data_IF_769357857465
#
_entry.id   IF_769357857465
#
_cell.length_a   1.000
_cell.length_b   1.000
_cell.length_c   1.000
_cell.angle_alpha   90.00
_cell.angle_beta   90.00
_cell.angle_gamma   90.00
#
_symmetry.space_group_name_H-M   'P 1'
#
loop_
_entity.id
_entity.type
_entity.pdbx_description
1 polymer ?
#
# COMPACT_ATOMS: atom_id res chain seq x y z
N UNK A 1 -10.12 16.86 -3.62
CA UNK A 1 -8.60 17.78 -3.16
C UNK A 1 -7.16 16.87 -3.31
N UNK A 2 -6.27 17.48 -4.09
CA UNK A 2 -4.99 16.70 -3.95
C UNK A 2 -3.89 18.04 -2.93
N UNK A 3 -3.69 17.19 -2.12
CA UNK A 3 -2.83 17.72 -1.16
C UNK A 3 -1.10 17.43 -1.44
N UNK A 4 -0.07 18.01 -0.80
CA UNK A 4 1.35 18.35 -0.79
C UNK A 4 1.73 17.07 0.11
N UNK A 5 0.76 16.48 1.11
CA UNK A 5 1.44 15.97 2.41
C UNK A 5 0.00 15.43 2.61
N UNK A 6 0.31 14.04 3.38
CA UNK A 6 -1.00 13.24 4.16
C UNK A 6 -1.81 14.06 4.77
N UNK A 7 -3.08 14.15 4.45
CA UNK A 7 -3.82 15.21 6.02
C UNK A 7 -4.67 14.19 6.67
N UNK A 8 -4.52 13.75 8.22
CA UNK A 8 -5.81 13.23 8.63
C UNK A 8 -6.45 14.26 8.97
N UNK A 9 -8.00 13.34 8.64
CA UNK A 9 -9.34 13.91 8.60
C UNK A 9 -9.99 13.45 10.42
N UNK A 10 -10.30 14.55 10.92
CA UNK A 10 -11.04 13.88 12.37
C UNK A 10 -12.11 13.42 11.81
N UNK A 11 -12.88 12.04 12.68
CA UNK A 11 -13.80 11.80 12.44
C UNK A 11 -14.20 10.86 14.01
N UNK A 12 -15.63 10.32 14.07
CA UNK A 12 -16.13 9.74 14.95
C UNK A 12 -15.42 8.59 15.50
N UNK A 13 -15.77 7.64 14.06
CA UNK A 13 -15.32 6.26 13.64
C UNK A 13 -14.62 6.47 12.18
N UNK A 14 -13.51 5.20 12.50
CA UNK A 14 -12.40 5.04 11.73
C UNK A 14 -12.91 3.79 10.76
N UNK A 15 -12.93 4.51 9.41
CA UNK A 15 -13.29 3.51 8.51
C UNK A 15 -12.48 1.80 8.95
N UNK A 16 -13.23 0.75 8.27
CA UNK A 16 -12.75 -0.43 8.74
C UNK A 16 -12.46 -1.28 7.17
N UNK A 17 -13.56 -0.50 6.63
CA UNK A 17 -13.36 -1.16 4.76
C UNK A 17 -13.17 0.03 4.15
N UNK A 18 -12.68 -0.69 2.76
CA UNK A 18 -11.93 0.18 1.78
C UNK A 18 -13.14 0.98 1.00
N UNK A 19 -14.38 0.28 0.97
CA UNK A 19 -15.39 1.16 -0.03
C UNK A 19 -16.53 2.28 1.21
N UNK A 20 -15.75 2.40 2.35
CA UNK A 20 -16.58 3.34 3.58
C UNK A 20 -16.63 4.65 2.66
N UNK A 21 -17.51 5.28 2.41
CA UNK A 21 -18.05 6.82 2.08
C UNK A 21 -17.39 7.93 2.98
N UNK A 22 -16.65 7.17 4.07
CA UNK A 22 -15.82 8.48 4.97
C UNK A 22 -14.94 9.10 4.03
N UNK A 23 -14.14 7.78 2.70
CA UNK A 23 -12.69 8.16 2.69
C UNK A 23 -13.08 9.41 1.65
N UNK A 24 -14.28 9.91 1.09
CA UNK A 24 -14.40 10.87 -0.11
C UNK A 24 -14.41 12.42 0.98
N UNK A 25 -14.14 12.27 1.93
CA UNK A 25 -13.95 13.89 2.89
C UNK A 25 -12.76 14.01 3.10
N UNK A 26 -11.97 12.47 2.81
CA UNK A 26 -10.52 13.22 3.70
C UNK A 26 -9.78 13.13 2.02
N UNK A 27 -8.83 14.31 2.25
CA UNK A 27 -7.79 14.75 1.02
C UNK A 27 -7.01 13.70 0.41
N UNK A 28 -6.78 13.68 -0.78
CA UNK A 28 -5.88 12.66 -1.35
C UNK A 28 -4.75 12.93 -1.58
N UNK A 29 -3.56 12.67 -0.98
CA UNK A 29 -2.07 12.65 -1.47
C UNK A 29 -1.88 11.98 -2.04
N UNK A 30 -0.98 12.39 -3.54
CA UNK A 30 -0.54 10.96 -4.21
C UNK A 30 1.19 11.14 -4.39
N UNK A 31 1.36 10.27 -3.71
CA UNK A 31 2.72 9.68 -3.47
C UNK A 31 3.68 9.23 -4.73
N UNK A 32 4.34 9.94 -5.54
CA UNK A 32 5.79 9.39 -6.18
C UNK A 32 6.37 7.84 -5.30
N UNK A 33 6.43 7.10 -5.81
CA UNK A 33 7.08 6.10 -5.32
C UNK A 33 8.69 6.16 -6.20
N UNK A 34 9.87 5.39 -5.49
CA UNK A 34 11.12 5.94 -5.97
C UNK A 34 11.88 4.47 -6.13
N UNK A 35 12.14 4.42 -6.53
CA UNK A 35 12.86 2.61 -7.20
C UNK A 35 13.51 2.14 -5.52
N UNK A 36 13.31 1.27 -4.80
CA UNK A 36 14.51 0.52 -3.83
C UNK A 36 15.76 0.46 -4.63
N UNK A 37 16.83 0.62 -4.26
CA UNK A 37 18.19 0.82 -4.08
C UNK A 37 18.19 -0.43 -2.83
N UNK A 38 18.04 -1.66 -3.64
CA UNK A 38 17.94 -2.97 -2.58
C UNK A 38 18.71 -4.18 -3.56
N UNK A 39 20.23 -3.99 -3.44
CA UNK A 39 20.74 -5.16 -3.74
C UNK A 39 20.73 -5.70 -5.10
N UNK A 40 21.42 -6.23 -5.85
CA UNK A 40 21.45 -7.05 -7.24
C UNK A 40 20.45 -8.22 -6.73
N UNK A 41 19.44 -8.76 -7.43
CA UNK A 41 18.94 -8.26 -8.71
C UNK A 41 18.38 -6.73 -8.24
N UNK A 42 18.75 -5.80 -8.51
CA UNK A 42 17.67 -4.44 -8.76
C UNK A 42 16.89 -4.33 -10.01
N UNK A 43 15.45 -3.63 -9.16
CA UNK A 43 14.57 -3.61 -10.58
C UNK A 43 15.13 -2.63 -11.08
N UNK A 44 15.00 -2.07 -12.12
CA UNK A 44 15.68 -1.21 -12.97
C UNK A 44 13.79 -0.17 -13.29
N UNK A 45 13.07 -0.47 -13.20
CA UNK A 45 11.43 0.09 -13.87
C UNK A 45 10.56 -0.25 -12.34
N UNK A 46 9.99 0.72 -11.87
CA UNK A 46 9.07 0.33 -10.67
C UNK A 46 7.95 -0.19 -10.80
N UNK A 47 7.88 -1.19 -10.58
CA UNK A 47 6.36 -2.07 -10.86
C UNK A 47 5.39 -0.93 -10.50
N UNK A 48 5.03 -0.21 -9.43
CA UNK A 48 4.54 0.66 -9.11
C UNK A 48 4.58 1.96 -9.24
N UNK A 49 4.52 2.88 -10.16
CA UNK A 49 4.53 4.29 -9.68
C UNK A 49 4.41 5.36 -9.23
N UNK A 50 3.07 5.36 -8.35
CA UNK A 50 2.47 5.90 -7.25
C UNK A 50 1.45 5.28 -6.48
N UNK A 51 1.49 5.67 -5.39
CA UNK A 51 0.28 5.67 -4.17
C UNK A 51 -0.58 6.54 -3.77
N UNK A 52 -1.85 6.84 -4.01
CA UNK A 52 -2.75 7.48 -3.58
C UNK A 52 -3.32 7.24 -2.25
N UNK A 53 -3.22 7.91 -1.40
CA UNK A 53 -3.30 8.13 0.04
C UNK A 53 -4.40 9.24 0.43
N UNK A 54 -5.17 8.73 1.79
CA UNK A 54 -6.40 9.14 2.06
C UNK A 54 -5.83 8.52 3.74
N UNK A 55 -6.54 9.65 4.63
CA UNK A 55 -5.98 9.18 6.52
C UNK A 55 -7.41 9.76 6.80
N UNK A 56 -8.23 9.28 7.62
CA UNK A 56 -8.47 9.07 8.88
C UNK A 56 -8.28 9.00 10.28
N UNK A 57 -8.38 9.77 11.44
CA UNK A 57 -7.99 9.46 12.56
C UNK A 57 -9.77 9.66 13.71
N UNK A 58 -9.73 9.02 14.84
CA UNK A 58 -10.69 9.72 15.67
C UNK A 58 -9.89 9.82 17.16
N UNK A 59 -8.83 10.12 16.84
CA UNK A 59 -8.01 10.43 17.89
C UNK A 59 -7.37 9.50 18.56
N UNK A 60 -7.68 8.12 19.09
CA UNK A 60 -7.22 6.94 19.53
C UNK A 60 -6.96 5.87 18.36
N UNK A 61 -7.24 6.03 17.23
CA UNK A 61 -7.02 5.49 16.23
C UNK A 61 -7.08 6.40 14.95
N UNK A 62 -6.09 5.36 13.82
CA UNK A 62 -5.77 5.48 12.52
C UNK A 62 -5.80 4.95 11.64
N UNK A 63 -6.99 5.64 10.00
CA UNK A 63 -6.51 4.46 9.36
C UNK A 63 -5.88 4.97 8.20
N UNK A 64 -5.31 4.39 7.42
CA UNK A 64 -4.96 4.97 6.00
C UNK A 64 -5.74 4.39 4.95
N UNK A 65 -6.11 4.83 3.68
CA UNK A 65 -6.81 3.58 2.70
C UNK A 65 -5.32 4.35 1.71
N UNK A 66 -4.52 2.95 0.88
CA UNK A 66 -3.70 3.24 0.19
C UNK A 66 -4.06 2.59 -0.96
N UNK A 67 -4.29 3.21 -2.37
CA UNK A 67 -4.47 2.64 -4.07
C UNK A 67 -3.23 3.30 -4.78
N UNK A 68 -3.28 1.96 -5.55
CA UNK A 68 -2.49 2.32 -6.62
C UNK A 68 -2.84 1.49 -7.49
N UNK A 69 -2.95 1.93 -8.90
CA UNK A 69 -2.84 1.29 -10.35
C UNK A 69 -1.80 -0.21 -10.18
N UNK A 70 -2.73 -1.20 -10.23
CA UNK A 70 -2.28 -2.43 -10.19
C UNK A 70 -2.79 -3.34 -11.34
N UNK A 71 -1.70 -3.88 -12.57
CA UNK A 71 -2.38 -4.55 -13.27
C UNK A 71 -2.05 -6.15 -13.56
N UNK A 72 -1.70 -6.66 -12.59
CA UNK A 72 -2.02 -8.38 -11.81
C UNK A 72 -3.08 -8.11 -11.67
N UNK A 73 -3.57 -9.63 -11.63
CA UNK A 73 -4.48 -10.13 -10.98
C UNK A 73 -4.53 -11.34 -10.00
N UNK A 74 -4.98 -10.83 -8.92
CA UNK A 74 -4.98 -11.82 -7.96
C UNK A 74 -6.34 -13.16 -8.11
N UNK A 75 -5.90 -13.73 -9.09
CA UNK A 75 -6.52 -15.34 -9.30
C UNK A 75 -5.24 -15.93 -9.00
N UNK A 76 -4.39 -16.00 -8.70
CA UNK A 76 -3.76 -17.33 -7.99
C UNK A 76 -3.59 -18.16 -6.90
N UNK A 77 -4.36 -19.27 -7.15
CA UNK A 77 -4.75 -19.55 -5.60
C UNK A 77 -4.01 -20.23 -4.93
N UNK A 78 -3.31 -19.41 -3.32
CA UNK A 78 -2.29 -19.13 -2.56
C UNK A 78 -2.53 -20.89 -1.58
N UNK A 79 -1.94 -21.78 -1.23
CA UNK A 79 -0.58 -21.07 -0.51
C UNK A 79 0.96 -22.54 -1.51
N UNK A 80 1.72 -22.18 -2.19
CA UNK A 80 2.13 -23.40 -2.57
C UNK A 80 3.55 -22.81 -3.22
N UNK A 81 3.95 -20.98 -2.70
CA UNK A 81 5.45 -20.79 -2.77
C UNK A 81 5.72 -19.77 -2.30
N UNK A 82 6.29 -21.18 -1.11
CA UNK A 82 7.22 -20.64 0.50
C UNK A 82 8.48 -20.43 -0.89
N UNK A 83 9.28 -19.43 -0.70
CA UNK A 83 10.87 -18.65 -0.47
C UNK A 83 11.53 -20.37 -0.53
N UNK A 84 12.57 -20.36 -1.71
CA UNK A 84 13.44 -21.61 -2.00
C UNK A 84 14.08 -21.91 -0.66
N UNK A 85 13.87 -23.50 0.01
CA UNK A 85 14.96 -24.10 1.03
C UNK A 85 16.26 -24.06 0.57
N UNK A 86 16.82 -23.28 1.06
CA UNK A 86 18.40 -23.56 1.75
C UNK A 86 18.93 -24.59 1.21
N UNK A 87 19.98 -25.40 0.96
CA UNK A 87 20.33 -26.93 -0.07
C UNK A 87 21.36 -27.43 1.68
N UNK A 88 20.66 -28.06 2.15
CA UNK A 88 20.91 -29.43 3.59
C UNK A 88 22.31 -29.65 2.85
N UNK A 89 23.52 -29.26 3.33
CA UNK A 89 25.04 -30.23 2.95
C UNK A 89 24.52 -31.39 3.35
N UNK A 90 24.49 -33.18 2.82
CA UNK A 90 24.52 -34.02 3.21
C UNK A 90 25.79 -34.57 3.49
N UNK A 91 26.23 -34.82 4.32
CA UNK A 91 27.37 -35.61 5.21
C UNK A 91 28.63 -36.31 4.25
#
# INVERSE_FOLDING_TARGET
MTTTEVVAVSSSNVPSSPDDPAWDEAPEHAAKLLLQDLVEPRQMQASTADVRVRAITNGSEMAFRLEWLDKSKDDLPGPAHLWMAAPSKSR
#
